data_IF_994210174187
#
_entry.id   IF_994210174187
#
_cell.length_a   1.000
_cell.length_b   1.000
_cell.length_c   1.000
_cell.angle_alpha   90.00
_cell.angle_beta   90.00
_cell.angle_gamma   90.00
#
_symmetry.space_group_name_H-M   'P 1'
#
loop_
_entity.id
_entity.type
_entity.pdbx_description
1 polymer ?
#
# COMPACT_ATOMS: atom_id res chain seq x y z
N UNK A 1 18.77 6.12 25.99
CA UNK A 1 18.09 6.67 24.15
C UNK A 1 16.87 5.50 24.03
N UNK A 2 15.70 5.53 23.83
CA UNK A 2 15.26 4.52 23.50
C UNK A 2 15.21 4.29 21.85
N UNK A 3 15.52 3.03 21.64
CA UNK A 3 15.73 1.71 20.74
C UNK A 3 14.67 2.47 19.38
N UNK A 4 14.71 2.90 18.39
CA UNK A 4 13.17 2.91 17.62
C UNK A 4 12.84 1.22 17.07
N UNK A 5 11.70 0.82 17.12
CA UNK A 5 11.27 -0.19 17.44
C UNK A 5 10.70 -0.38 16.27
N UNK A 6 11.08 -0.82 15.37
CA UNK A 6 11.28 -1.43 13.75
C UNK A 6 9.68 -1.76 13.55
N UNK A 7 8.42 -0.73 13.30
CA UNK A 7 7.28 -0.83 12.67
C UNK A 7 7.26 -2.12 11.32
N UNK A 8 6.92 -3.49 11.80
CA UNK A 8 6.58 -4.77 10.67
C UNK A 8 5.92 -3.97 10.42
N UNK A 9 5.55 -3.83 9.20
CA UNK A 9 4.60 -3.71 8.07
C UNK A 9 4.26 -5.28 7.87
N UNK A 10 2.93 -5.39 8.44
CA UNK A 10 2.35 -6.69 8.38
C UNK A 10 1.29 -5.97 7.22
N UNK A 11 1.12 -6.82 6.18
CA UNK A 11 0.06 -6.71 4.90
C UNK A 11 -1.26 -7.24 6.31
N UNK A 12 -2.19 -6.78 6.32
CA UNK A 12 -3.55 -7.17 7.15
C UNK A 12 -4.15 -8.22 6.42
N UNK A 13 -4.33 -9.34 7.11
CA UNK A 13 -5.12 -10.39 6.21
C UNK A 13 -6.23 -11.04 6.48
N UNK A 14 -6.91 -9.53 7.62
CA UNK A 14 -8.37 -9.36 7.98
C UNK A 14 -8.74 -8.17 8.16
N UNK A 15 -10.25 -8.15 7.18
CA UNK A 15 -10.75 -6.84 6.85
C UNK A 15 -12.09 -6.98 6.73
N UNK A 16 -13.01 -8.16 7.60
CA UNK A 16 -14.22 -8.52 7.05
C UNK A 16 -14.53 -8.13 8.63
N UNK A 17 -15.29 -6.85 8.77
CA UNK A 17 -16.36 -6.78 9.90
C UNK A 17 -15.82 -5.71 10.97
N UNK A 18 -16.05 -4.41 10.22
CA UNK A 18 -16.65 -2.95 10.83
C UNK A 18 -16.17 -1.57 9.62
N UNK A 19 -17.35 -1.73 9.45
CA UNK A 19 -17.54 -0.27 8.26
C UNK A 19 -18.23 0.93 8.98
N UNK A 20 -17.13 1.37 8.80
CA UNK A 20 -17.50 3.35 9.67
C UNK A 20 -18.51 3.92 8.30
N UNK A 21 -19.95 4.06 8.28
CA UNK A 21 -20.27 4.74 7.56
C UNK A 21 -20.01 5.94 6.74
N UNK A 22 -18.46 6.76 7.04
CA UNK A 22 -18.12 7.51 6.11
C UNK A 22 -17.26 7.14 4.84
N UNK A 23 -17.11 5.82 4.71
CA UNK A 23 -16.58 5.50 3.09
C UNK A 23 -17.60 5.14 2.35
N UNK A 24 -18.51 6.49 1.35
CA UNK A 24 -19.45 6.31 0.45
C UNK A 24 -18.76 5.63 -0.94
N UNK A 25 -19.14 4.42 -1.03
CA UNK A 25 -19.36 3.49 -1.96
C UNK A 25 -18.92 3.00 -3.49
N UNK A 26 -17.71 4.06 -4.04
CA UNK A 26 -17.60 3.51 -5.49
C UNK A 26 -15.69 2.89 -5.36
N UNK A 27 -14.57 3.67 -4.60
CA UNK A 27 -13.74 3.31 -4.64
C UNK A 27 -13.30 2.21 -3.84
N UNK A 28 -13.51 2.39 -2.63
CA UNK A 28 -13.92 1.08 -1.65
C UNK A 28 -14.29 -0.22 -2.60
N UNK A 29 -15.21 0.38 -3.33
CA UNK A 29 -15.45 -1.09 -4.44
C UNK A 29 -14.33 -1.78 -4.67
N UNK A 30 -14.24 -0.67 -5.76
CA UNK A 30 -13.37 -0.72 -6.61
C UNK A 30 -11.64 -1.48 -6.22
N UNK A 31 -11.21 -0.95 -4.61
CA UNK A 31 -10.57 -1.11 -3.99
C UNK A 31 -10.66 -2.94 -3.81
N UNK A 32 -11.95 -3.29 -3.27
CA UNK A 32 -12.46 -4.26 -2.62
C UNK A 32 -12.36 -5.53 -4.12
N UNK A 33 -12.70 -5.19 -5.12
CA UNK A 33 -12.50 -6.20 -6.36
C UNK A 33 -11.25 -6.00 -6.97
N UNK A 34 -10.32 -4.81 -6.79
CA UNK A 34 -8.60 -5.73 -7.23
C UNK A 34 -8.42 -6.47 -5.87
N UNK A 35 -8.53 -6.26 -4.48
CA UNK A 35 -8.17 -7.39 -3.47
C UNK A 35 -8.60 -8.42 -3.90
N UNK A 36 -9.81 -9.15 -4.23
CA UNK A 36 -10.45 -9.84 -4.71
C UNK A 36 -10.03 -10.83 -5.57
N UNK A 37 -10.06 -9.88 -6.86
CA UNK A 37 -9.02 -10.19 -8.25
C UNK A 37 -7.47 -10.61 -8.15
N UNK A 38 -7.07 -10.39 -7.50
CA UNK A 38 -5.60 -10.70 -6.88
C UNK A 38 -5.56 -12.25 -6.28
N UNK A 39 -6.59 -12.28 -5.35
CA UNK A 39 -6.63 -13.04 -4.99
C UNK A 39 -7.54 -14.34 -5.55
N UNK A 40 -8.63 -14.20 -5.94
CA UNK A 40 -9.04 -15.64 -6.97
C UNK A 40 -8.32 -15.92 -8.43
N UNK A 41 -6.90 -15.44 -8.24
CA UNK A 41 -6.15 -15.84 -9.32
C UNK A 41 -5.95 -14.79 -10.58
N UNK A 42 -5.82 -13.74 -10.95
CA UNK A 42 -5.51 -12.76 -11.88
C UNK A 42 -5.04 -13.71 -12.82
N UNK A 43 -4.60 -13.52 -14.38
CA UNK A 43 -3.91 -14.33 -15.32
C UNK A 43 -2.24 -13.50 -15.11
N UNK A 44 -2.71 -12.01 -15.04
CA UNK A 44 -1.51 -11.09 -14.69
C UNK A 44 -0.45 -11.34 -13.45
N UNK A 45 -1.25 -12.27 -12.56
CA UNK A 45 -0.32 -12.77 -11.17
C UNK A 45 0.04 -14.00 -11.41
N UNK A 46 -0.35 -14.97 -12.17
CA UNK A 46 0.18 -16.21 -12.54
C UNK A 46 0.56 -16.67 -13.25
N UNK A 47 2.57 -17.34 -12.57
CA UNK A 47 2.50 -17.55 -11.50
C UNK A 47 2.97 -15.83 -10.65
N UNK A 48 2.59 -16.09 -9.19
CA UNK A 48 2.51 -14.70 -8.71
C UNK A 48 4.14 -14.42 -8.35
N UNK A 49 4.00 -12.79 -8.73
CA UNK A 49 5.43 -11.87 -8.72
C UNK A 49 5.97 -11.91 -7.00
N UNK A 50 7.23 -11.85 -7.01
CA UNK A 50 7.65 -12.09 -6.14
C UNK A 50 7.80 -10.40 -5.74
N UNK A 51 7.49 -9.84 -4.37
CA UNK A 51 7.49 -8.68 -4.19
C UNK A 51 8.50 -8.26 -3.00
N UNK A 52 9.06 -7.02 -3.06
CA UNK A 52 9.55 -6.61 -1.56
C UNK A 52 9.23 -5.21 -1.49
N UNK A 53 8.80 -4.66 -0.86
CA UNK A 53 8.57 -3.23 -0.26
C UNK A 53 9.50 -2.38 0.86
N UNK A 54 10.41 -1.67 0.39
CA UNK A 54 11.27 -1.15 1.30
C UNK A 54 10.91 0.29 1.87
N UNK A 55 10.05 0.19 3.02
CA UNK A 55 9.59 1.72 3.09
C UNK A 55 10.52 2.08 3.86
N UNK A 56 10.92 3.53 4.23
CA UNK A 56 11.95 4.30 4.81
C UNK A 56 11.34 5.82 4.58
N UNK A 57 12.17 6.64 5.20
CA UNK A 57 11.82 8.35 5.89
C UNK A 57 10.63 8.44 6.30
N UNK A 58 10.14 7.67 7.06
CA UNK A 58 8.52 8.00 7.64
C UNK A 58 8.65 8.94 8.52
N UNK A 59 7.91 10.27 7.88
CA UNK A 59 7.86 11.21 8.70
C UNK A 59 6.45 11.90 9.02
N UNK A 60 6.01 12.05 10.53
CA UNK A 60 4.71 11.90 10.58
C UNK A 60 4.17 13.42 10.88
N UNK A 61 2.96 13.82 10.89
CA UNK A 61 2.65 15.29 11.12
C UNK A 61 1.31 14.65 11.77
N UNK A 62 0.67 15.34 12.54
CA UNK A 62 -0.35 15.39 13.52
C UNK A 62 -0.90 16.28 12.42
N UNK A 63 -2.86 15.89 12.17
CA UNK A 63 -3.69 17.09 11.62
C UNK A 63 -4.86 16.80 12.58
N UNK A 64 -5.73 18.13 12.79
CA UNK A 64 -7.04 17.73 12.89
C UNK A 64 -7.78 16.77 13.36
N UNK A 65 -8.11 16.90 14.43
CA UNK A 65 -9.55 15.21 14.32
C UNK A 65 -8.73 13.75 14.56
N UNK A 66 -7.30 13.82 15.64
CA UNK A 66 -7.06 12.51 15.61
C UNK A 66 -6.76 12.21 14.51
N UNK A 67 -6.23 12.50 13.35
CA UNK A 67 -5.44 12.17 11.66
C UNK A 67 -4.54 12.27 11.70
N UNK A 68 -3.33 12.07 10.92
CA UNK A 68 -2.09 12.20 10.82
C UNK A 68 -1.67 11.39 9.44
N UNK A 69 -1.20 12.71 9.29
CA UNK A 69 -0.21 12.52 7.41
C UNK A 69 1.09 11.81 7.43
N UNK A 70 1.29 10.89 7.00
CA UNK A 70 2.46 10.29 6.48
C UNK A 70 3.06 10.49 5.32
N UNK A 71 3.99 10.63 5.37
CA UNK A 71 4.86 10.28 4.40
C UNK A 71 6.05 9.53 4.43
N UNK A 72 6.29 8.65 3.71
CA UNK A 72 7.43 7.87 3.56
C UNK A 72 7.93 7.77 2.05
N UNK A 73 9.01 7.21 2.02
CA UNK A 73 9.79 6.57 1.03
C UNK A 73 9.58 5.19 0.52
N UNK A 74 9.21 4.41 -0.94
CA UNK A 74 9.08 3.51 -0.68
C UNK A 74 9.61 3.27 -2.28
N UNK A 75 10.64 1.94 -1.72
CA UNK A 75 11.32 1.12 -3.08
C UNK A 75 11.19 -0.23 -3.15
N UNK A 76 10.32 -0.56 -4.32
CA UNK A 76 9.48 -1.68 -4.73
C UNK A 76 10.81 -2.48 -5.16
N UNK A 77 10.44 -3.73 -4.59
CA UNK A 77 11.04 -4.49 -6.12
C UNK A 77 9.80 -5.73 -6.24
N UNK A 78 10.21 -5.68 -7.57
CA UNK A 78 9.25 -7.15 -8.32
C UNK A 78 9.98 -7.57 -9.02
N UNK A 79 9.32 -9.24 -9.00
CA UNK A 79 9.61 -10.05 -9.73
C UNK A 79 8.86 -11.41 -10.55
N UNK A 80 8.76 -11.42 -11.71
CA UNK A 80 7.60 -12.17 -12.12
C UNK A 80 8.60 -13.39 -12.92
N UNK A 81 7.40 -14.96 -12.38
CA UNK A 81 7.44 -15.92 -13.30
C UNK A 81 9.32 -16.54 -12.94
N UNK A 82 9.51 -16.90 -13.91
CA UNK A 82 11.10 -17.38 -14.00
C UNK A 82 11.95 -16.14 -15.09
N UNK A 83 11.60 -15.34 -15.13
CA UNK A 83 11.99 -14.18 -15.87
C UNK A 83 13.60 -13.53 -15.07
N UNK A 84 14.33 -13.39 -14.88
CA UNK A 84 15.96 -13.03 -14.94
C UNK A 84 15.92 -11.43 -14.77
N UNK A 85 14.72 -10.60 -15.21
CA UNK A 85 14.58 -8.93 -15.20
C UNK A 85 13.74 -9.08 -13.98
N UNK A 86 14.22 -7.31 -13.17
CA UNK A 86 13.46 -7.16 -12.46
C UNK A 86 13.17 -5.58 -12.42
N UNK A 87 11.30 -5.43 -12.00
CA UNK A 87 11.17 -3.78 -12.10
C UNK A 87 11.74 -3.56 -10.81
N UNK A 88 12.17 -2.28 -10.51
CA UNK A 88 12.32 -1.39 -9.34
C UNK A 88 11.40 -0.34 -9.44
N UNK A 89 10.54 -0.04 -8.64
CA UNK A 89 9.86 1.42 -8.36
C UNK A 89 10.47 1.85 -8.04
N UNK A 90 10.79 3.33 -7.64
CA UNK A 90 10.85 4.38 -6.68
C UNK A 90 9.46 5.07 -6.25
N UNK A 91 9.13 5.58 -5.04
CA UNK A 91 7.83 5.72 -5.32
C UNK A 91 7.87 7.01 -3.81
N UNK A 92 7.26 8.32 -3.05
CA UNK A 92 6.88 8.86 -2.09
C UNK A 92 5.24 8.20 -2.14
N UNK A 93 4.80 7.76 -0.65
CA UNK A 93 3.75 7.87 -0.40
C UNK A 93 3.43 8.87 0.64
N UNK A 94 2.33 9.73 0.46
CA UNK A 94 1.62 10.26 1.23
C UNK A 94 -0.26 9.52 1.62
N UNK A 95 0.32 9.33 2.99
CA UNK A 95 -0.86 8.73 3.55
C UNK A 95 -1.66 9.35 5.03
N UNK A 96 -2.65 9.21 4.83
CA UNK A 96 -3.86 9.83 5.83
C UNK A 96 -4.33 9.06 6.50
N UNK A 97 -3.91 9.02 7.58
CA UNK A 97 -4.40 7.52 8.76
C UNK A 97 -5.47 8.31 9.98
N UNK A 98 -6.22 7.67 10.21
CA UNK A 98 -6.96 7.77 11.27
C UNK A 98 -6.94 7.06 12.59
N UNK A 99 -7.62 6.79 13.99
CA UNK A 99 -7.36 6.14 14.85
C UNK A 99 -9.48 5.38 15.33
N UNK A 100 -9.47 4.50 14.77
CA UNK A 100 -11.15 3.98 15.07
C UNK A 100 -11.47 2.98 15.89
N UNK A 101 -12.06 3.16 17.29
CA UNK A 101 -12.01 1.82 18.05
C UNK A 101 -10.77 0.98 18.26
N UNK A 102 -9.29 2.21 18.06
CA UNK A 102 -8.25 1.71 18.97
C UNK A 102 -7.65 1.13 17.66
N UNK A 103 -7.93 0.70 16.49
CA UNK A 103 -7.32 0.44 15.07
C UNK A 103 -6.92 1.64 13.71
N UNK A 104 -5.85 1.38 13.53
CA UNK A 104 -5.16 2.40 12.23
C UNK A 104 -6.09 2.34 11.80
N UNK A 105 -6.87 2.77 10.51
CA UNK A 105 -7.38 3.01 9.50
C UNK A 105 -6.82 3.97 8.58
N UNK A 106 -6.17 3.65 7.00
CA UNK A 106 -6.38 4.35 6.05
C UNK A 106 -7.16 5.03 5.68
N UNK A 107 -7.91 6.38 5.36
CA UNK A 107 -8.31 7.04 4.93
C UNK A 107 -8.13 7.83 3.13
N UNK A 108 -6.49 7.92 3.09
CA UNK A 108 -6.37 8.45 1.94
C UNK A 108 -4.89 7.62 1.23
N UNK A 109 -4.25 7.29 0.51
CA UNK A 109 -3.13 7.32 -0.08
C UNK A 109 -2.88 8.26 -1.57
N UNK A 110 -2.05 8.63 -1.16
CA UNK A 110 -1.31 9.44 -2.96
C UNK A 110 0.17 8.77 -3.03
N UNK A 111 0.21 8.54 -4.47
CA UNK A 111 1.68 7.96 -4.60
C UNK A 111 2.25 8.55 -5.72
N UNK A 112 3.54 9.13 -5.06
CA UNK A 112 4.24 10.05 -6.00
C UNK A 112 5.22 9.02 -6.67
N UNK A 113 4.89 8.54 -8.12
CA UNK A 113 5.99 7.86 -8.61
C UNK A 113 7.27 8.50 -9.26
N UNK A 114 8.33 8.21 -9.02
CA UNK A 114 9.87 9.01 -9.67
C UNK A 114 9.89 9.43 -11.32
N UNK A 115 8.98 8.26 -12.07
CA UNK A 115 9.07 8.04 -13.62
C UNK A 115 7.89 8.59 -14.13
N UNK A 116 8.49 9.29 -15.26
CA UNK A 116 7.88 10.11 -15.89
C UNK A 116 7.03 8.92 -17.22
N UNK A 117 7.65 7.95 -17.71
CA UNK A 117 7.41 6.96 -18.10
C UNK A 117 7.46 5.63 -17.43
N UNK A 118 6.39 4.39 -17.16
CA UNK A 118 6.37 3.68 -16.01
C UNK A 118 7.64 2.46 -16.77
N UNK A 119 8.87 1.75 -15.79
CA UNK A 119 9.47 0.84 -16.41
C UNK A 119 9.11 0.07 -16.06
N UNK A 120 8.08 -0.29 -15.84
CA UNK A 120 7.04 -2.04 -15.02
C UNK A 120 5.82 -1.95 -16.27
N UNK A 121 5.56 -3.60 -16.64
CA UNK A 121 4.62 -3.62 -17.48
C UNK A 121 3.07 -3.43 -16.98
N UNK A 122 3.03 -3.34 -15.97
CA UNK A 122 1.76 -3.41 -15.46
C UNK A 122 1.83 -2.64 -13.59
N UNK A 123 0.90 -2.74 -13.13
CA UNK A 123 0.51 -2.62 -11.67
C UNK A 123 -0.12 -3.14 -10.72
N UNK A 124 -0.16 -4.92 -11.41
CA UNK A 124 -0.88 -5.72 -10.65
C UNK A 124 -0.26 -5.57 -9.37
N UNK A 125 0.17 -4.86 -8.23
CA UNK A 125 0.40 -4.68 -6.93
C UNK A 125 0.32 -3.66 -6.24
N UNK A 126 -0.25 -3.73 -5.40
CA UNK A 126 -0.13 -2.66 -4.15
C UNK A 126 1.10 -1.52 -3.53
N UNK A 127 1.08 -0.29 -4.03
CA UNK A 127 2.20 0.93 -3.34
C UNK A 127 1.86 0.90 -2.09
#
# INVERSE_FOLDING_TARGET
>A
MPTPSAARYAMPKRAIHEISPALTTARYMTLMARYSTFHLKMKAEDPQSRTRHFVTNLRVTALDNEQYQLKTNLMLYRNRSDDAGHDLLSAERHDVIHQVNGEWRMLKRTIYIDQATLGTLNFSIFL
#
